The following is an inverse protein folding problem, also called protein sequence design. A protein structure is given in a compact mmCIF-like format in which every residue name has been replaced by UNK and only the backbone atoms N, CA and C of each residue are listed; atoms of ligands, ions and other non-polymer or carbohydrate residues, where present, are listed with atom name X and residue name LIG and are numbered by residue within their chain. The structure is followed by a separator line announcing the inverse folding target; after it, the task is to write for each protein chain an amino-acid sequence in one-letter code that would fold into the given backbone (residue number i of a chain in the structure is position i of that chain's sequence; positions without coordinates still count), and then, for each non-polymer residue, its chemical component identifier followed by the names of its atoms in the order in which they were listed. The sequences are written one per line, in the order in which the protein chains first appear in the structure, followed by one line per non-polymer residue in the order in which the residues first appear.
data_IF_162606924851
#
_entry.id   IF_162606924851
#
_cell.length_a   1.000
_cell.length_b   1.000
_cell.length_c   1.000
_cell.angle_alpha   90.00
_cell.angle_beta   90.00
_cell.angle_gamma   90.00
#
_symmetry.space_group_name_H-M   'P 1'
#
loop_
_entity.id
_entity.type
_entity.pdbx_description
1 polymer ?
#
# COMPACT_ATOMS: atom_id res chain seq x y z
N UNK A 1 23.35 -0.69 -3.90
CA UNK A 1 22.27 -0.90 -5.27
C UNK A 1 21.23 0.00 -4.72
N UNK A 2 20.92 1.02 -6.24
CA UNK A 2 19.39 1.96 -6.01
C UNK A 2 18.39 0.84 -5.69
N UNK A 3 17.29 1.69 -4.81
CA UNK A 3 15.84 1.38 -4.72
C UNK A 3 15.10 2.08 -6.13
N UNK A 4 14.36 0.82 -6.39
CA UNK A 4 13.34 1.37 -7.31
C UNK A 4 11.76 0.85 -6.75
N UNK A 5 10.58 1.51 -7.20
CA UNK A 5 8.99 1.10 -6.91
C UNK A 5 8.79 0.91 -8.73
N UNK A 6 8.21 -0.29 -9.22
CA UNK A 6 8.09 -0.40 -10.48
C UNK A 6 7.30 -2.22 -10.20
N UNK A 7 6.39 -1.95 -11.51
CA UNK A 7 5.32 -2.50 -11.61
C UNK A 7 6.21 -4.08 -11.76
N UNK A 8 5.44 -5.67 -10.81
CA UNK A 8 5.88 -6.87 -10.86
C UNK A 8 6.18 -7.26 -12.59
N UNK A 9 5.37 -6.75 -13.06
CA UNK A 9 5.66 -7.37 -14.92
C UNK A 9 4.64 -8.72 -15.15
N UNK A 10 4.37 -8.75 -16.27
CA UNK A 10 3.28 -10.12 -16.77
C UNK A 10 4.41 -11.48 -16.85
N UNK A 11 5.87 -11.46 -16.96
CA UNK A 11 6.46 -12.70 -17.06
C UNK A 11 6.91 -13.20 -15.51
N UNK A 12 6.58 -12.37 -14.55
CA UNK A 12 6.63 -12.78 -13.07
C UNK A 12 5.54 -13.02 -12.42
N UNK A 13 3.92 -12.36 -13.01
CA UNK A 13 2.60 -12.42 -12.58
C UNK A 13 2.23 -13.88 -13.25
N UNK A 14 2.69 -14.31 -13.91
CA UNK A 14 2.17 -15.47 -15.06
C UNK A 14 2.15 -17.11 -13.85
N UNK A 15 3.86 -16.31 -12.88
CA UNK A 15 4.20 -17.71 -12.38
C UNK A 15 3.81 -17.64 -10.80
N UNK A 16 2.94 -16.85 -10.60
CA UNK A 16 1.79 -16.78 -9.16
C UNK A 16 0.91 -17.82 -9.18
N UNK A 17 0.58 -18.28 -8.03
CA UNK A 17 -0.61 -19.16 -7.48
C UNK A 17 -1.80 -18.32 -8.05
N UNK A 18 -2.42 -18.71 -8.19
CA UNK A 18 -4.22 -17.84 -8.42
C UNK A 18 -5.02 -18.61 -7.62
N UNK A 19 -5.65 -18.28 -6.68
CA UNK A 19 -6.67 -18.91 -5.97
C UNK A 19 -7.98 -18.97 -6.81
N UNK A 20 -8.88 -20.19 -6.51
CA UNK A 20 -9.93 -20.76 -7.19
C UNK A 20 -11.03 -20.28 -6.54
N UNK A 21 -11.32 -19.11 -6.40
CA UNK A 21 -12.41 -18.22 -6.20
C UNK A 21 -13.27 -17.49 -7.03
N UNK A 22 -13.14 -18.01 -7.98
CA UNK A 22 -14.03 -17.75 -9.30
C UNK A 22 -14.13 -16.31 -9.69
N UNK A 23 -13.08 -15.81 -9.58
CA UNK A 23 -11.88 -13.94 -10.08
C UNK A 23 -11.48 -14.73 -11.61
N UNK A 24 -11.79 -14.09 -12.97
CA UNK A 24 -10.82 -14.49 -13.67
C UNK A 24 -9.76 -14.47 -14.00
N UNK A 25 -8.82 -15.78 -14.21
CA UNK A 25 -6.94 -15.95 -13.91
C UNK A 25 -6.38 -14.90 -14.72
N UNK A 26 -7.23 -14.80 -16.03
CA UNK A 26 -6.35 -13.34 -16.74
C UNK A 26 -6.62 -12.35 -16.08
N UNK A 27 -7.66 -11.86 -15.32
CA UNK A 27 -7.77 -10.51 -14.47
C UNK A 27 -6.67 -10.73 -13.09
N UNK A 28 -7.08 -11.77 -12.18
CA UNK A 28 -5.81 -11.71 -11.42
C UNK A 28 -4.32 -11.38 -11.74
N UNK A 29 -3.98 -12.29 -13.16
CA UNK A 29 -2.40 -11.94 -13.85
C UNK A 29 -2.49 -10.07 -14.07
N UNK A 30 -3.76 -9.85 -14.79
CA UNK A 30 -3.85 -8.76 -15.18
C UNK A 30 -3.03 -7.33 -14.11
N UNK A 31 -4.11 -8.08 -12.80
CA UNK A 31 -3.70 -6.85 -11.55
C UNK A 31 -2.30 -7.16 -10.91
N UNK A 32 -1.84 -8.55 -11.05
CA UNK A 32 -0.66 -8.95 -10.23
C UNK A 32 0.96 -8.08 -11.23
N UNK A 33 0.42 -7.98 -12.42
CA UNK A 33 1.65 -7.53 -13.44
C UNK A 33 1.61 -6.30 -13.23
N UNK A 34 0.18 -5.49 -12.64
CA UNK A 34 0.59 -4.32 -12.17
C UNK A 34 0.89 -3.86 -10.95
N UNK A 35 0.83 -4.73 -9.91
CA UNK A 35 1.02 -4.74 -8.11
C UNK A 35 2.89 -3.86 -8.49
N UNK A 36 2.42 -2.96 -7.70
CA UNK A 36 3.97 -2.22 -7.39
C UNK A 36 4.79 -2.84 -6.73
N UNK A 37 6.20 -3.01 -6.93
CA UNK A 37 7.14 -3.76 -6.02
C UNK A 37 8.20 -2.89 -5.79
N UNK A 38 8.96 -3.29 -4.48
CA UNK A 38 10.32 -2.75 -4.06
C UNK A 38 11.20 -3.57 -5.24
N UNK A 39 12.55 -3.32 -5.98
CA UNK A 39 13.18 -3.53 -5.87
C UNK A 39 14.68 -3.43 -5.84
N UNK A 40 15.54 -4.01 -5.72
CA UNK A 40 16.83 -3.36 -5.40
C UNK A 40 17.82 -4.06 -6.86
N UNK A 41 18.47 -3.23 -7.16
CA UNK A 41 18.93 -3.28 -8.88
C UNK A 41 17.42 -4.28 -9.62
N UNK A 42 18.15 -5.68 -9.77
CA UNK A 42 17.22 -6.50 -10.33
C UNK A 42 16.88 -7.83 -9.68
N UNK A 43 16.93 -7.14 -8.15
CA UNK A 43 16.23 -8.55 -7.50
C UNK A 43 14.89 -8.26 -6.89
N UNK A 44 13.82 -8.96 -6.91
CA UNK A 44 12.44 -8.30 -6.43
C UNK A 44 12.85 -8.51 -4.95
N UNK A 45 12.62 -7.49 -4.28
CA UNK A 45 12.71 -7.74 -2.71
C UNK A 45 11.38 -8.09 -1.81
N UNK A 46 10.81 -8.00 -2.23
CA UNK A 46 9.60 -7.86 -1.46
C UNK A 46 8.35 -7.12 -1.97
N UNK A 47 6.63 -7.94 -1.94
CA UNK A 47 5.45 -7.93 -2.75
C UNK A 47 5.25 -6.32 -1.92
N UNK A 48 4.80 -4.80 -2.38
CA UNK A 48 4.59 -4.02 -1.49
C UNK A 48 3.34 -4.21 -0.99
N UNK A 49 2.35 -4.72 -1.20
CA UNK A 49 0.86 -5.18 -1.06
C UNK A 49 -0.06 -6.51 -0.46
N UNK A 50 0.99 -6.90 -0.16
CA UNK A 50 0.47 -8.55 0.67
C UNK A 50 0.49 -8.34 2.02
N UNK A 51 0.09 -7.69 2.73
CA UNK A 51 0.09 -7.37 4.43
C UNK A 51 1.33 -6.78 4.25
N UNK A 52 1.49 -5.24 5.07
CA UNK A 52 2.39 -4.80 5.38
C UNK A 52 3.60 -5.55 6.65
N UNK A 53 2.80 -6.58 6.87
CA UNK A 53 3.78 -7.47 7.88
C UNK A 53 4.25 -8.58 7.33
N UNK A 54 3.57 -9.19 6.21
CA UNK A 54 4.46 -10.34 5.55
C UNK A 54 6.09 -10.22 4.55
N UNK A 55 5.56 -8.42 4.52
CA UNK A 55 7.22 -8.53 3.55
C UNK A 55 7.89 -8.23 4.72
N UNK A 56 9.26 -9.35 4.57
CA UNK A 56 11.10 -9.00 4.80
C UNK A 56 11.31 -8.40 4.10
N UNK A 57 10.77 -6.41 4.60
CA UNK A 57 11.69 -5.83 4.09
C UNK A 57 12.85 -5.73 4.67
N UNK A 58 14.34 -5.17 4.13
CA UNK A 58 15.81 -5.73 4.39
C UNK A 58 15.61 -4.73 6.08
N UNK A 59 16.44 -5.60 6.54
CA UNK A 59 16.89 -5.10 8.05
C UNK A 59 17.36 -3.13 7.90
N UNK A 60 15.91 -2.95 8.55
CA UNK A 60 16.24 -1.37 8.48
C UNK A 60 15.27 -0.46 7.81
N UNK A 61 14.36 -1.31 6.87
CA UNK A 61 13.74 -0.41 6.33
C UNK A 61 11.57 -1.05 5.96
N UNK A 62 10.96 -0.26 6.49
CA UNK A 62 9.47 -0.10 7.26
C UNK A 62 8.30 0.28 5.74
N UNK A 63 7.26 -0.33 5.76
CA UNK A 63 6.51 -0.27 4.19
C UNK A 63 5.26 -0.32 5.72
N UNK A 64 4.59 1.06 5.37
CA UNK A 64 3.68 1.73 6.20
C UNK A 64 2.43 1.71 5.23
N UNK A 65 0.93 2.03 5.44
CA UNK A 65 0.14 2.44 4.76
C UNK A 65 -0.52 3.43 4.35
N UNK A 66 -0.58 4.42 4.14
CA UNK A 66 -0.58 5.87 4.07
C UNK A 66 -1.82 6.28 3.25
N UNK A 67 -2.75 6.91 3.88
CA UNK A 67 -4.13 7.19 3.49
C UNK A 67 -3.55 8.41 2.18
N UNK A 68 -2.57 9.38 2.50
CA UNK A 68 -2.28 10.29 1.38
C UNK A 68 -0.89 11.05 2.09
N UNK A 69 -0.36 11.12 1.14
CA UNK A 69 1.26 11.66 1.35
C UNK A 69 1.10 12.76 2.14
N UNK A 70 0.42 13.89 2.04
CA UNK A 70 -0.01 15.22 2.92
C UNK A 70 -1.46 14.96 4.02
N UNK A 71 -1.24 13.38 4.45
CA UNK A 71 -2.08 12.80 5.97
C UNK A 71 -2.31 13.65 6.78
N UNK A 72 -0.82 14.35 6.83
CA UNK A 72 -0.49 15.46 7.81
C UNK A 72 -1.05 16.72 8.26
N UNK A 73 -1.75 16.96 6.78
CA UNK A 73 -1.86 18.35 6.23
C UNK A 73 -3.26 18.76 6.01
N UNK A 74 -4.27 17.36 6.45
CA UNK A 74 -5.75 17.33 5.86
C UNK A 74 -6.29 18.74 6.36
N UNK A 75 -7.00 19.18 5.57
CA UNK A 75 -8.01 20.05 6.08
C UNK A 75 -9.24 19.53 6.68
N UNK A 76 -9.70 20.20 8.07
CA UNK A 76 -11.01 19.46 8.94
C UNK A 76 -11.77 18.54 8.60
N UNK A 77 -12.24 19.22 7.24
CA UNK A 77 -13.80 18.13 6.67
C UNK A 77 -13.35 16.57 5.90
N UNK A 78 -11.57 16.68 6.26
CA UNK A 78 -10.95 15.36 5.34
C UNK A 78 -10.65 14.41 6.26
N UNK A 79 -10.61 14.72 7.51
CA UNK A 79 -9.97 14.08 8.77
C UNK A 79 -10.91 12.69 9.31
N UNK A 80 -12.81 13.12 8.68
CA UNK A 80 -13.29 11.86 9.17
C UNK A 80 -13.61 10.46 8.35
N UNK A 81 -13.29 11.22 6.69
CA UNK A 81 -13.13 9.90 5.74
C UNK A 81 -11.95 9.28 5.39
N UNK A 82 -10.58 10.11 5.60
CA UNK A 82 -9.39 9.68 5.96
C UNK A 82 -8.85 8.94 6.84
N UNK A 83 -10.01 8.89 8.23
CA UNK A 83 -9.78 7.92 9.04
C UNK A 83 -10.36 6.92 9.18
N UNK A 84 -11.60 6.57 8.02
CA UNK A 84 -12.28 5.60 7.74
C UNK A 84 -11.31 4.57 7.30
N UNK A 85 -10.57 5.36 5.62
CA UNK A 85 -10.16 4.84 4.95
C UNK A 85 -8.62 4.31 5.74
N UNK A 86 -8.01 4.91 6.52
CA UNK A 86 -7.01 4.61 7.69
C UNK A 86 -7.10 2.96 7.94
N UNK A 87 -8.66 2.66 9.00
CA UNK A 87 -9.16 1.69 9.07
C UNK A 87 -9.12 0.86 8.46
N UNK A 88 -9.62 1.13 7.32
CA UNK A 88 -9.76 -0.17 6.43
C UNK A 88 -8.04 -0.07 5.71
N UNK A 89 -7.13 0.28 5.63
CA UNK A 89 -5.80 -0.50 4.96
C UNK A 89 -5.16 -0.49 5.93
N UNK A 90 -5.64 -0.55 7.43
CA UNK A 90 -3.95 -0.35 8.44
C UNK A 90 -3.57 0.16 8.34
N UNK A 91 -3.53 1.24 8.09
CA UNK A 91 -2.70 2.70 8.28
C UNK A 91 -2.79 2.98 9.58
N UNK A 92 -1.85 3.90 9.92
CA UNK A 92 -1.80 4.31 11.58
C UNK A 92 -2.36 5.93 11.27
N UNK A 93 -3.06 5.85 12.91
CA UNK A 93 -3.87 6.80 13.38
C UNK A 93 -3.46 8.13 12.61
N UNK A 94 -4.51 8.84 12.19
CA UNK A 94 -3.96 10.29 11.56
C UNK A 94 -3.64 10.99 13.22
N UNK A 95 -2.77 12.30 12.89
CA UNK A 95 -2.51 12.83 13.83
C UNK A 95 -3.81 13.92 14.59
N UNK A 96 -3.78 14.17 15.83
CA UNK A 96 -5.28 14.81 16.41
C UNK A 96 -5.00 16.66 15.83
N UNK A 97 -5.96 16.96 15.54
CA UNK A 97 -6.28 18.42 14.78
C UNK A 97 -5.34 19.40 15.70
N UNK A 98 -5.14 20.18 15.56
CA UNK A 98 -4.24 21.36 16.54
C UNK A 98 -5.59 22.22 16.72
N UNK A 99 -6.56 22.57 16.06
CA UNK A 99 -7.58 23.44 16.31
C UNK A 99 -8.56 22.35 17.30
N UNK A 100 -8.61 21.86 18.32
CA UNK A 100 -9.73 20.65 19.47
C UNK A 100 -10.76 22.38 19.36
N UNK A 101 -11.78 21.91 18.69
CA UNK A 101 -13.19 22.74 19.11
C UNK A 101 -13.78 23.48 18.13
N UNK A 102 -13.22 23.52 16.55
CA UNK A 102 -13.30 24.49 15.55
C UNK A 102 -13.69 23.64 14.14
N UNK A 103 -13.85 22.46 14.39
CA UNK A 103 -13.97 21.17 13.11
C UNK A 103 -15.94 21.28 13.42
N UNK A 104 -16.54 21.26 12.34
CA UNK A 104 -18.17 21.41 12.68
C UNK A 104 -18.45 20.04 13.73
N UNK A 105 -18.92 20.38 14.10
CA UNK A 105 -19.58 18.52 14.54
C UNK A 105 -20.68 18.30 14.09
#
# INVERSE_FOLDING_TARGET
GAFLIAPLGAARAAKRPIADDGTPPSLVRAALAAEPVLWRANELLGECLGSAQDSQVLPGMAVCPVVAPFARFLPSFDLAPAGTVAALIGAPLLPATPFSGHTAS
#
